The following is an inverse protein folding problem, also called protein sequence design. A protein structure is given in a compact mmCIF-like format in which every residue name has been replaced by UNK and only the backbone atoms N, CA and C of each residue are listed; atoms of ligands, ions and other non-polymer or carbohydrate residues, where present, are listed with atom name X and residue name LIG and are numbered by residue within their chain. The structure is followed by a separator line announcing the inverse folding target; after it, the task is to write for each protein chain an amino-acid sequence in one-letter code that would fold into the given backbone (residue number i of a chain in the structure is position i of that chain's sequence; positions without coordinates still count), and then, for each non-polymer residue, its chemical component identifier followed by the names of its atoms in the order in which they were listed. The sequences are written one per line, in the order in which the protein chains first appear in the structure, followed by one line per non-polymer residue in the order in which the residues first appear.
data_IF_827586697036
#
_entry.id   IF_827586697036
#
_cell.length_a   1.000
_cell.length_b   1.000
_cell.length_c   1.000
_cell.angle_alpha   90.00
_cell.angle_beta   90.00
_cell.angle_gamma   90.00
#
_symmetry.space_group_name_H-M   'P 1'
#
loop_
_entity.id
_entity.type
_entity.pdbx_description
1 polymer ?
#
# COMPACT_ATOMS: atom_id res chain seq x y z
N UNK A 1 7.77 18.39 -4.71
CA UNK A 1 7.81 17.61 -3.69
C UNK A 1 6.92 16.77 -3.21
N UNK A 2 7.18 15.00 -4.31
CA UNK A 2 6.32 14.44 -4.00
C UNK A 2 5.71 14.33 -2.65
N UNK A 3 4.87 14.05 -2.03
CA UNK A 3 4.37 13.99 -1.14
C UNK A 3 3.99 12.43 -0.55
N UNK A 4 4.55 11.81 -0.78
CA UNK A 4 5.17 10.49 0.19
C UNK A 4 4.38 10.35 1.52
N UNK A 5 3.07 9.44 0.88
CA UNK A 5 2.39 9.58 1.98
C UNK A 5 3.10 8.72 3.69
N UNK A 6 2.81 8.96 4.03
CA UNK A 6 3.54 8.73 5.89
C UNK A 6 3.36 7.51 5.70
N UNK A 7 4.90 6.72 5.79
CA UNK A 7 5.16 5.21 5.97
C UNK A 7 3.87 4.51 7.45
N UNK A 8 3.11 5.54 8.71
CA UNK A 8 2.25 5.36 9.70
C UNK A 8 1.35 4.67 8.45
N UNK A 9 0.83 5.88 7.68
CA UNK A 9 -0.47 5.68 6.94
C UNK A 9 0.02 4.24 6.51
N UNK A 10 0.79 4.11 5.61
CA UNK A 10 0.74 2.66 5.14
C UNK A 10 0.73 1.43 6.00
N UNK A 11 1.06 1.69 7.03
CA UNK A 11 1.86 0.64 7.85
C UNK A 11 0.13 0.53 8.64
N UNK A 12 -0.44 1.14 8.76
CA UNK A 12 -1.73 1.45 9.81
C UNK A 12 -2.87 0.54 8.19
N UNK A 13 -2.98 1.25 7.46
CA UNK A 13 -3.43 0.36 6.13
C UNK A 13 -3.06 -0.93 5.71
N UNK A 14 -2.07 -1.60 5.97
CA UNK A 14 -1.47 -2.94 5.58
C UNK A 14 -1.89 -3.58 6.78
N UNK A 15 -2.03 -2.96 8.30
CA UNK A 15 -2.21 -4.09 9.12
C UNK A 15 -4.18 -4.54 9.75
N UNK A 16 -4.55 -3.33 9.24
CA UNK A 16 -5.85 -3.32 9.31
C UNK A 16 -6.42 -4.20 8.10
N UNK A 17 -5.89 -4.28 6.87
CA UNK A 17 -6.16 -4.89 5.54
C UNK A 17 -5.65 -5.92 6.17
N UNK A 18 -4.36 -7.09 6.84
CA UNK A 18 -4.32 -8.45 7.18
C UNK A 18 -5.69 -8.83 8.51
N UNK A 19 -5.80 -7.63 9.22
CA UNK A 19 -7.14 -8.20 10.62
C UNK A 19 -8.46 -8.59 9.61
N UNK A 20 -8.69 -8.43 8.40
CA UNK A 20 -9.65 -8.91 7.78
C UNK A 20 -10.61 -7.64 7.30
N UNK A 21 -9.88 -6.07 7.41
CA UNK A 21 -10.90 -5.00 7.17
C UNK A 21 -10.86 -5.04 5.49
N UNK A 22 -12.33 -4.72 5.03
CA UNK A 22 -12.30 -4.52 3.43
C UNK A 22 -11.59 -3.39 3.17
N UNK A 23 -10.97 -3.68 2.07
CA UNK A 23 -10.21 -2.53 1.10
C UNK A 23 -11.05 -1.13 0.92
N UNK A 24 -12.57 -1.66 0.74
CA UNK A 24 -13.45 -0.50 0.52
C UNK A 24 -13.87 -0.08 1.73
N UNK A 25 -13.88 -0.42 3.18
CA UNK A 25 -13.63 0.56 4.22
C UNK A 25 -12.38 1.36 4.68
N UNK A 26 -11.19 0.36 4.36
CA UNK A 26 -10.08 1.52 4.27
C UNK A 26 -10.23 2.75 3.37
N UNK A 27 -10.29 2.51 1.80
CA UNK A 27 -10.75 3.14 0.91
C UNK A 27 -11.74 4.97 1.83
N UNK A 28 -12.78 4.60 2.18
CA UNK A 28 -13.87 5.31 3.19
C UNK A 28 -13.39 6.09 4.42
N UNK A 29 -12.14 5.18 4.85
CA UNK A 29 -11.71 5.76 6.07
C UNK A 29 -10.23 6.96 5.97
N UNK A 30 -9.46 6.46 4.97
CA UNK A 30 -8.48 6.61 4.57
C UNK A 30 -8.77 7.99 3.48
N UNK A 31 -9.53 8.50 2.74
CA UNK A 31 -10.04 8.69 1.51
C UNK A 31 -9.15 8.17 0.48
N UNK A 32 -8.37 7.40 0.19
CA UNK A 32 -7.59 7.36 -0.80
C UNK A 32 -8.34 6.26 -1.51
N UNK A 33 -7.54 5.51 -2.78
CA UNK A 33 -8.34 5.26 -3.65
C UNK A 33 -7.74 3.28 -3.70
N UNK A 34 -9.08 2.05 -4.01
CA UNK A 34 -8.50 1.16 -3.99
C UNK A 34 -7.37 0.55 -4.85
N UNK A 35 -7.01 0.84 -5.38
CA UNK A 35 -5.31 1.15 -6.32
C UNK A 35 -4.71 1.11 -5.38
N UNK A 36 -4.39 2.41 -4.86
CA UNK A 36 -3.36 2.23 -4.17
C UNK A 36 -3.49 1.33 -2.58
N UNK A 37 -4.26 1.13 -2.12
CA UNK A 37 -4.30 0.17 -0.97
C UNK A 37 -3.89 -1.21 -1.49
N UNK A 38 -4.49 -1.93 -3.12
CA UNK A 38 -3.81 -3.12 -3.59
C UNK A 38 -2.63 -3.19 -3.76
N UNK A 39 -1.99 -1.58 -4.23
CA UNK A 39 -0.26 -1.83 -4.67
C UNK A 39 0.23 -1.79 -3.37
N UNK A 40 -0.13 -1.60 -2.50
CA UNK A 40 0.52 -1.67 -0.85
C UNK A 40 0.40 -3.04 -0.44
N UNK A 41 -0.67 -3.75 -0.30
CA UNK A 41 -0.71 -5.15 -0.30
C UNK A 41 0.22 -5.88 -0.93
N UNK A 42 -0.05 -5.75 -2.20
CA UNK A 42 1.19 -6.34 -2.80
C UNK A 42 2.44 -6.56 -3.13
N UNK A 43 2.86 -5.19 -2.45
CA UNK A 43 4.61 -4.60 -2.24
C UNK A 43 4.48 -5.11 -0.85
N UNK A 44 3.86 -5.21 0.11
CA UNK A 44 4.10 -5.94 1.74
C UNK A 44 4.41 -7.45 1.20
N UNK A 45 3.67 -7.89 0.84
CA UNK A 45 3.85 -9.49 0.03
C UNK A 45 4.71 -9.88 -0.67
N UNK A 46 5.40 -9.16 -1.20
CA UNK A 46 6.62 -8.85 -2.52
C UNK A 46 7.75 -8.71 -1.08
N UNK A 47 7.49 -7.70 -0.22
CA UNK A 47 8.66 -7.58 0.79
C UNK A 47 9.09 -8.99 2.06
N UNK A 48 7.38 -9.40 2.00
CA UNK A 48 8.25 -10.98 2.76
C UNK A 48 8.31 -11.77 1.90
N UNK A 49 8.94 -11.86 0.52
CA UNK A 49 8.89 -12.94 -0.23
C UNK A 49 7.45 -13.81 -0.56
N UNK A 50 6.44 -13.56 -0.24
CA UNK A 50 5.16 -14.89 -0.64
C UNK A 50 5.26 -14.34 -2.09
N UNK A 51 5.26 -13.45 -3.16
CA UNK A 51 5.09 -13.02 -4.50
C UNK A 51 6.39 -12.94 -4.77
N UNK A 52 7.11 -13.32 -5.83
CA UNK A 52 8.32 -12.77 -6.76
C UNK A 52 7.49 -11.80 -7.87
N UNK A 53 8.21 -10.34 -6.80
CA UNK A 53 8.40 -9.16 -7.58
C UNK A 53 9.40 -8.30 -7.53
N UNK A 54 9.20 -7.64 -8.53
CA UNK A 54 10.42 -6.51 -8.15
C UNK A 54 9.65 -5.20 -6.92
N UNK A 55 10.62 -5.47 -6.01
CA UNK A 55 10.58 -4.66 -4.91
C UNK A 55 10.39 -3.16 -5.03
N UNK A 56 9.89 -2.56 -4.30
CA UNK A 56 9.24 -1.04 -3.80
C UNK A 56 10.17 0.44 -4.67
N UNK A 57 11.84 -0.55 -4.68
CA UNK A 57 12.88 0.81 -4.92
C UNK A 57 12.60 1.40 -6.25
N UNK A 58 11.75 0.30 -7.29
CA UNK A 58 11.58 0.81 -8.50
C UNK A 58 10.34 1.42 -8.70
N UNK A 59 8.99 1.78 -7.53
CA UNK A 59 7.81 2.57 -8.01
C UNK A 59 8.20 4.33 -7.48
N UNK A 60 9.65 4.52 -7.19
CA UNK A 60 9.90 6.03 -7.22
C UNK A 60 9.57 7.21 -7.96
N UNK A 61 9.48 6.57 -9.61
CA UNK A 61 9.78 7.19 -10.62
C UNK A 61 8.61 7.17 -11.81
N UNK A 62 7.40 7.40 -11.13
CA UNK A 62 6.23 8.16 -12.07
C UNK A 62 4.72 8.52 -11.01
N UNK A 63 5.50 9.78 -11.15
CA UNK A 63 4.32 10.98 -10.95
C UNK A 63 5.04 12.26 -11.30
N UNK A 64 5.43 13.13 -12.77
CA UNK A 64 6.16 14.30 -12.91
C UNK A 64 4.78 15.02 -12.77
#
# INVERSE_FOLDING_TARGET
MPRRYPNEIRRQVVELARSGTKVAQLVATFGMSEATIYNWLRQEQIDRGEISGTSTDMALDLAA
#
